data_IF_177796403474
#
_entry.id   IF_177796403474
#
_cell.length_a   1.000
_cell.length_b   1.000
_cell.length_c   1.000
_cell.angle_alpha   90.00
_cell.angle_beta   90.00
_cell.angle_gamma   90.00
#
_symmetry.space_group_name_H-M   'P 1'
#
loop_
_entity.id
_entity.type
_entity.pdbx_description
1 polymer ?
#
# COMPACT_ATOMS: atom_id res chain seq x y z
N UNK A 1 13.86 -3.27 -14.07
CA UNK A 1 13.63 -1.83 -14.93
C UNK A 1 13.10 -0.65 -14.23
N UNK A 2 13.97 0.38 -14.23
CA UNK A 2 13.35 1.59 -13.50
C UNK A 2 12.72 2.57 -14.36
N UNK A 3 11.54 3.02 -14.30
CA UNK A 3 10.72 3.94 -15.41
C UNK A 3 9.77 4.72 -14.53
N UNK A 4 8.88 5.51 -15.59
CA UNK A 4 7.39 6.61 -15.26
C UNK A 4 6.42 4.63 -14.85
N UNK A 5 5.44 4.77 -13.97
CA UNK A 5 4.87 4.39 -13.15
C UNK A 5 3.26 3.83 -14.44
N UNK A 6 3.01 3.26 -14.18
CA UNK A 6 1.15 3.30 -14.55
C UNK A 6 0.60 3.24 -13.21
N UNK A 7 1.16 3.16 -12.39
CA UNK A 7 0.62 2.83 -10.60
C UNK A 7 -0.06 4.06 -10.44
N UNK A 8 -1.12 4.71 -10.57
CA UNK A 8 -2.19 5.66 -10.10
C UNK A 8 -1.40 6.24 -9.01
N UNK A 9 -0.61 6.08 -8.13
CA UNK A 9 -0.40 7.05 -6.70
C UNK A 9 1.22 6.89 -6.24
N UNK A 10 2.00 6.15 -7.70
CA UNK A 10 3.66 6.96 -7.48
C UNK A 10 3.88 7.46 -9.13
N UNK A 11 4.96 8.08 -8.82
CA UNK A 11 5.77 8.18 -9.95
C UNK A 11 6.37 7.39 -11.17
N UNK A 12 6.87 6.73 -10.17
CA UNK A 12 8.30 6.18 -10.71
C UNK A 12 8.47 4.78 -10.13
N UNK A 13 8.77 3.41 -10.99
CA UNK A 13 8.96 2.28 -10.20
C UNK A 13 10.53 2.30 -10.20
N UNK A 14 10.91 1.46 -8.95
CA UNK A 14 12.38 1.28 -8.12
C UNK A 14 12.52 -0.16 -8.38
N UNK A 15 13.33 -1.47 -9.45
CA UNK A 15 13.37 -2.56 -8.75
C UNK A 15 14.26 -3.14 -8.55
N UNK A 16 15.16 -3.45 -7.54
CA UNK A 16 16.22 -3.67 -6.88
C UNK A 16 16.11 -5.27 -7.19
N UNK A 17 15.36 -5.67 -7.05
CA UNK A 17 15.14 -6.91 -6.93
C UNK A 17 13.70 -7.82 -7.73
N UNK A 18 13.86 -9.08 -8.07
CA UNK A 18 12.59 -9.81 -8.85
C UNK A 18 12.35 -11.33 -7.78
N UNK A 19 11.67 -11.56 -8.35
CA UNK A 19 10.64 -12.66 -7.61
C UNK A 19 10.34 -12.52 -6.34
N UNK A 20 9.34 -13.32 -5.77
CA UNK A 20 8.83 -13.35 -5.13
C UNK A 20 7.87 -14.51 -4.51
N UNK A 21 7.54 -14.80 -2.96
CA UNK A 21 7.25 -16.30 -2.98
C UNK A 21 5.72 -15.73 -2.49
N UNK A 22 4.49 -16.60 -2.24
CA UNK A 22 3.04 -16.25 -1.86
C UNK A 22 3.16 -16.61 -0.52
N UNK A 23 2.24 -15.57 -0.03
CA UNK A 23 2.54 -15.79 1.58
C UNK A 23 0.72 -15.55 2.47
N UNK A 24 0.09 -15.06 1.27
CA UNK A 24 -1.32 -15.24 1.59
C UNK A 24 -2.42 -15.31 0.34
N UNK A 25 -3.60 -15.17 0.49
CA UNK A 25 -4.93 -15.23 -0.28
C UNK A 25 -4.73 -14.55 -1.54
N UNK A 26 -4.27 -13.03 -0.76
CA UNK A 26 -3.62 -12.17 -1.74
C UNK A 26 -2.92 -12.26 -2.85
N UNK A 27 -2.25 -13.05 -2.82
CA UNK A 27 -1.19 -13.71 -3.75
C UNK A 27 -1.35 -14.58 -4.83
N UNK A 28 -2.93 -15.15 -4.56
CA UNK A 28 -3.34 -16.20 -5.35
C UNK A 28 -3.66 -15.98 -7.03
N UNK A 29 -3.87 -14.66 -7.31
CA UNK A 29 -3.81 -14.45 -8.57
C UNK A 29 -2.87 -12.68 -8.57
N UNK A 30 -1.94 -12.83 -7.97
CA UNK A 30 -0.81 -11.84 -8.75
C UNK A 30 -0.26 -11.52 -9.60
N UNK A 31 -0.73 -10.23 -10.02
CA UNK A 31 0.17 -9.60 -11.16
C UNK A 31 0.99 -10.27 -11.66
N UNK A 32 2.14 -9.79 -10.71
CA UNK A 32 3.76 -9.64 -10.74
C UNK A 32 3.96 -11.45 -11.42
N UNK A 33 3.45 -12.28 -10.71
CA UNK A 33 3.53 -13.81 -10.92
C UNK A 33 2.96 -13.91 -12.63
N UNK A 34 2.47 -13.32 -12.86
CA UNK A 34 1.74 -13.20 -14.24
C UNK A 34 2.77 -12.75 -15.69
N UNK A 35 3.30 -11.81 -15.21
CA UNK A 35 4.20 -10.77 -15.47
C UNK A 35 6.00 -11.16 -15.55
N UNK A 36 5.94 -11.88 -14.31
CA UNK A 36 7.51 -12.64 -14.25
C UNK A 36 8.27 -13.08 -15.18
N UNK A 37 7.55 -13.60 -15.88
CA UNK A 37 7.76 -14.66 -17.23
C UNK A 37 8.73 -13.84 -18.37
N UNK A 38 8.41 -12.38 -18.43
CA UNK A 38 8.91 -11.08 -19.40
C UNK A 38 10.56 -11.45 -18.88
N UNK A 39 10.70 -11.36 -17.56
CA UNK A 39 11.88 -10.41 -16.60
C UNK A 39 12.58 -12.00 -16.07
N UNK A 40 12.14 -12.58 -15.91
CA UNK A 40 12.94 -14.33 -14.89
C UNK A 40 12.66 -15.59 -15.64
N UNK A 41 12.46 -15.25 -17.30
CA UNK A 41 11.62 -16.44 -17.48
C UNK A 41 10.92 -17.44 -16.93
N UNK A 42 9.97 -18.50 -17.90
CA UNK A 42 9.07 -19.11 -17.36
C UNK A 42 9.30 -20.13 -15.86
N UNK A 43 8.17 -19.66 -15.35
CA UNK A 43 8.08 -20.44 -14.00
C UNK A 43 9.36 -20.05 -13.24
N UNK A 44 9.83 -18.90 -13.04
CA UNK A 44 10.92 -18.40 -12.23
C UNK A 44 10.51 -17.08 -10.92
N UNK A 45 9.32 -17.09 -11.17
CA UNK A 45 8.50 -16.39 -10.24
C UNK A 45 9.29 -16.50 -8.75
N UNK A 46 9.32 -17.74 -8.09
CA UNK A 46 9.29 -17.24 -6.75
C UNK A 46 11.29 -17.42 -6.89
N UNK A 47 11.97 -17.76 -7.57
CA UNK A 47 13.41 -17.41 -7.25
C UNK A 47 13.30 -15.96 -7.32
N UNK A 48 14.35 -15.65 -6.57
CA UNK A 48 14.58 -14.34 -5.71
C UNK A 48 15.96 -14.32 -6.27
N UNK A 49 15.90 -13.43 -7.22
CA UNK A 49 17.34 -11.85 -7.93
C UNK A 49 17.20 -11.07 -7.29
N UNK A 50 18.93 -10.42 -7.13
CA UNK A 50 18.83 -9.09 -6.71
C UNK A 50 19.33 -8.64 -8.36
N UNK A 51 19.30 -7.59 -8.27
CA UNK A 51 19.18 -6.52 -9.80
C UNK A 51 20.39 -5.55 -8.84
N UNK A 52 21.68 -5.40 -8.60
CA UNK A 52 22.50 -4.45 -8.27
C UNK A 52 22.84 -3.31 -8.80
N UNK A 53 22.90 -3.66 -10.07
CA UNK A 53 22.71 -2.49 -11.31
C UNK A 53 22.39 -1.12 -11.63
N UNK A 54 20.85 -1.39 -10.59
CA UNK A 54 20.00 -0.86 -10.39
C UNK A 54 19.70 -0.15 -9.21
N UNK A 55 20.55 -0.39 -8.39
CA UNK A 55 20.57 0.10 -7.13
C UNK A 55 20.93 1.89 -7.45
N UNK A 56 21.65 2.44 -7.86
CA UNK A 56 22.17 3.83 -8.02
C UNK A 56 21.05 4.57 -8.97
N UNK A 57 20.28 4.20 -9.22
CA UNK A 57 19.01 4.60 -10.44
C UNK A 57 18.54 5.68 -9.55
N UNK A 58 18.16 5.84 -8.83
CA UNK A 58 17.02 6.73 -8.14
C UNK A 58 17.88 8.06 -7.80
N UNK A 59 20.04 8.22 -7.48
CA UNK A 59 20.64 8.72 -7.84
C UNK A 59 20.96 9.56 -8.67
N UNK A 60 20.49 9.20 -9.74
CA UNK A 60 20.24 10.03 -11.32
C UNK A 60 19.25 10.81 -11.69
N UNK A 61 18.19 10.70 -11.10
CA UNK A 61 17.14 11.82 -11.16
C UNK A 61 17.04 12.72 -9.94
N UNK A 62 17.34 13.99 -11.04
CA UNK A 62 17.03 15.54 -10.80
C UNK A 62 16.07 16.11 -10.19
N UNK A 63 14.68 15.42 -10.61
CA UNK A 63 13.10 15.77 -10.51
C UNK A 63 13.12 15.38 -9.27
N UNK A 64 12.50 16.25 -8.04
CA UNK A 64 11.68 15.12 -6.87
C UNK A 64 10.54 14.39 -7.22
N UNK A 65 10.76 13.15 -6.82
CA UNK A 65 9.21 11.65 -7.46
C UNK A 65 8.85 11.43 -5.99
N UNK A 66 8.19 10.49 -6.00
CA UNK A 66 7.08 8.81 -5.36
C UNK A 66 8.07 8.11 -6.15
N UNK A 67 8.35 7.48 -5.52
CA UNK A 67 9.23 5.85 -6.19
C UNK A 67 8.70 4.93 -5.45
N UNK A 68 7.95 3.89 -6.48
CA UNK A 68 7.26 3.06 -5.49
C UNK A 68 8.40 1.82 -5.59
N UNK A 69 9.03 1.44 -4.55
CA UNK A 69 9.97 0.23 -4.37
C UNK A 69 9.51 -1.13 -4.89
N UNK A 70 10.03 -1.80 -5.65
CA UNK A 70 9.65 -3.60 -5.90
C UNK A 70 8.17 -3.61 -6.37
N UNK A 71 7.61 -2.48 -7.27
CA UNK A 71 6.35 -3.14 -7.96
C UNK A 71 5.93 -4.17 -8.39
N UNK A 72 7.78 -5.54 -8.51
CA UNK A 72 6.97 -6.57 -9.26
C UNK A 72 7.78 -7.65 -8.21
N UNK A 73 8.13 -7.44 -6.96
CA UNK A 73 8.42 -8.62 -6.02
C UNK A 73 8.12 -7.99 -5.03
N UNK A 74 8.87 -8.67 -3.88
CA UNK A 74 8.81 -7.58 -2.01
C UNK A 74 10.40 -7.32 -2.12
N UNK A 75 10.24 -6.33 -1.81
CA UNK A 75 11.94 -5.95 -1.45
C UNK A 75 12.69 -6.77 0.21
N UNK A 76 11.51 -6.89 0.89
CA UNK A 76 11.87 -7.64 2.43
C UNK A 76 11.87 -9.18 2.17
N UNK A 77 11.35 -9.50 1.38
CA UNK A 77 11.49 -11.11 0.81
C UNK A 77 12.31 -11.81 1.97
N UNK A 78 12.00 -12.95 2.33
CA UNK A 78 13.57 -13.93 2.63
C UNK A 78 14.58 -13.78 2.03
N UNK A 79 14.91 -14.17 0.98
CA UNK A 79 16.10 -14.61 0.58
C UNK A 79 16.66 -13.60 -0.09
N UNK A 80 16.27 -11.79 0.42
CA UNK A 80 17.15 -11.03 -0.08
C UNK A 80 18.28 -10.77 1.17
N UNK A 81 19.32 -11.06 1.44
CA UNK A 81 20.36 -10.41 2.07
C UNK A 81 19.98 -9.52 2.18
N UNK A 82 20.29 -9.08 3.99
CA UNK A 82 20.34 -8.00 4.96
C UNK A 82 21.13 -6.85 4.49
N UNK A 83 22.57 -7.16 4.45
CA UNK A 83 23.19 -6.20 3.52
C UNK A 83 22.66 -5.93 2.10
N UNK A 84 22.12 -6.28 1.41
CA UNK A 84 21.42 -5.59 0.13
C UNK A 84 20.37 -4.44 0.06
N UNK A 85 19.28 -4.95 1.55
CA UNK A 85 18.54 -4.18 1.86
C UNK A 85 19.43 -2.77 2.41
N UNK A 86 20.02 -2.58 3.45
CA UNK A 86 20.93 -2.02 4.08
C UNK A 86 21.53 -0.89 2.72
N UNK A 87 21.98 -1.59 1.59
CA UNK A 87 22.49 -0.70 0.44
C UNK A 87 21.53 0.22 -0.15
N UNK A 88 19.91 -0.82 -0.73
CA UNK A 88 18.76 -0.06 -0.83
C UNK A 88 18.81 1.26 -0.11
N UNK A 89 18.72 1.21 1.06
CA UNK A 89 18.15 2.14 2.21
C UNK A 89 19.12 3.10 2.48
N UNK A 90 20.47 2.72 2.00
CA UNK A 90 21.87 3.27 1.81
C UNK A 90 21.45 4.74 0.42
N UNK A 91 21.18 4.13 -0.28
CA UNK A 91 20.60 4.79 -1.85
C UNK A 91 19.62 5.55 -1.18
N UNK A 92 18.54 5.44 -0.61
CA UNK A 92 17.83 6.26 -0.39
C UNK A 92 17.47 7.11 0.50
N UNK A 93 18.57 7.07 1.49
CA UNK A 93 19.26 8.49 2.24
C UNK A 93 19.71 9.08 1.59
N UNK A 94 20.77 8.52 0.73
CA UNK A 94 21.72 9.55 -0.76
C UNK A 94 20.54 10.15 -1.15
N UNK A 95 19.64 9.63 -2.10
CA UNK A 95 18.46 9.94 -2.69
C UNK A 95 17.19 10.89 -2.04
N UNK A 96 17.84 11.80 -0.97
CA UNK A 96 17.00 12.93 -0.40
C UNK A 96 15.91 13.65 -0.78
N UNK A 97 16.07 13.56 -2.15
CA UNK A 97 14.73 14.58 -3.20
C UNK A 97 13.71 13.77 -3.51
N UNK A 98 13.72 12.31 -3.39
CA UNK A 98 12.57 11.68 -3.42
C UNK A 98 11.96 10.80 -2.50
N UNK A 99 10.86 10.50 -2.51
CA UNK A 99 10.07 10.21 -1.59
C UNK A 99 9.78 8.49 -1.84
N UNK A 100 10.26 7.74 -0.99
CA UNK A 100 10.46 6.38 -0.96
C UNK A 100 9.20 5.58 -0.86
N UNK A 101 8.08 4.81 -1.31
CA UNK A 101 7.13 4.03 -1.19
C UNK A 101 7.91 2.59 -0.84
N UNK A 102 7.62 2.58 0.39
CA UNK A 102 8.07 0.48 0.26
C UNK A 102 6.82 0.18 0.86
N UNK A 103 5.94 -0.94 0.16
CA UNK A 103 5.17 -1.95 0.53
C UNK A 103 5.59 -3.65 0.68
N UNK A 104 5.08 -4.29 1.86
CA UNK A 104 5.42 -5.01 1.80
C UNK A 104 3.70 -5.99 2.38
N UNK A 105 3.90 -7.69 2.13
CA UNK A 105 3.28 -8.47 3.14
C UNK A 105 4.07 -8.73 4.52
N UNK A 106 5.40 -8.71 4.23
CA UNK A 106 6.80 -9.42 5.02
C UNK A 106 6.63 -8.50 6.50
N UNK A 107 5.27 -8.14 7.11
CA UNK A 107 5.06 -7.06 8.31
C UNK A 107 6.16 -7.30 9.18
N UNK A 108 6.44 -8.70 9.61
CA UNK A 108 7.47 -9.06 11.00
C UNK A 108 8.86 -8.68 10.36
N UNK A 109 9.29 -8.80 8.77
CA UNK A 109 10.15 -8.41 8.67
C UNK A 109 10.97 -6.61 8.87
N UNK A 110 9.59 -6.49 8.04
CA UNK A 110 9.24 -4.65 7.92
C UNK A 110 10.20 -4.39 9.15
N UNK A 111 9.14 -4.87 10.42
CA UNK A 111 9.34 -4.38 11.45
C UNK A 111 11.05 -4.44 12.33
N UNK A 112 11.34 -5.48 12.31
CA UNK A 112 12.44 -6.16 12.67
C UNK A 112 13.88 -5.02 12.46
N UNK A 113 13.87 -4.89 10.82
CA UNK A 113 14.92 -4.15 10.37
C UNK A 113 14.77 -3.04 10.58
N UNK A 114 13.67 -2.00 10.38
CA UNK A 114 13.77 -0.60 10.90
C UNK A 114 13.54 -0.33 12.23
N UNK A 115 12.62 -1.05 13.47
CA UNK A 115 13.12 -0.95 14.59
C UNK A 115 14.63 -1.24 15.12
N UNK A 116 15.17 -2.19 14.46
CA UNK A 116 16.87 -2.31 14.70
C UNK A 116 17.57 -0.79 15.00
N UNK A 117 18.21 -0.63 15.92
CA UNK A 117 19.66 0.54 16.28
C UNK A 117 20.49 -0.02 15.42
N UNK A 118 20.82 -1.40 14.84
CA UNK A 118 22.07 -1.96 14.37
C UNK A 118 22.21 -1.71 13.27
N UNK A 119 20.84 -2.06 12.94
CA UNK A 119 20.43 -1.23 11.33
C UNK A 119 20.33 0.05 10.67
N UNK A 120 19.62 1.07 11.02
CA UNK A 120 19.75 1.94 11.20
C UNK A 120 21.28 2.42 11.13
N UNK A 121 22.26 1.77 11.90
CA UNK A 121 23.65 2.36 12.14
C UNK A 121 24.59 1.64 11.06
N UNK A 122 24.01 0.57 10.89
CA UNK A 122 24.94 0.18 8.91
C UNK A 122 23.99 0.82 8.02
N UNK A 123 22.56 1.32 7.94
CA UNK A 123 22.50 1.87 7.03
C UNK A 123 23.12 3.55 6.79
N UNK A 124 23.35 4.09 7.74
CA UNK A 124 24.30 5.43 7.70
C UNK A 124 25.29 5.20 7.48
N UNK A 125 26.14 4.24 7.80
CA UNK A 125 27.92 4.06 7.90
C UNK A 125 27.74 3.61 6.37
N UNK A 126 26.51 2.76 5.59
CA UNK A 126 26.60 1.93 4.35
C UNK A 126 26.31 3.78 3.75
N UNK A 127 25.51 4.36 3.98
CA UNK A 127 25.40 5.41 2.96
C UNK A 127 26.70 6.13 3.20
N UNK A 128 27.20 6.60 4.17
CA UNK A 128 28.83 7.60 4.16
C UNK A 128 29.61 7.10 3.41
N UNK A 129 30.19 5.61 3.28
CA UNK A 129 30.72 5.36 3.18
C UNK A 129 30.73 5.38 1.34
N UNK A 130 29.87 4.68 0.97
CA UNK A 130 29.70 4.89 -0.52
C UNK A 130 29.06 6.24 -1.05
N UNK A 131 28.72 7.42 0.09
CA UNK A 131 28.23 8.30 -1.03
C UNK A 131 28.34 9.96 -0.46
N UNK A 132 29.68 9.23 0.88
CA UNK A 132 30.30 10.67 1.68
C UNK A 132 29.74 10.87 2.55
N UNK A 133 30.02 12.03 3.46
CA UNK A 133 30.22 11.96 4.80
C UNK A 133 29.15 13.04 4.88
N UNK A 134 28.23 13.70 3.21
CA UNK A 134 27.39 14.50 3.68
C UNK A 134 26.27 13.90 3.75
N UNK A 135 25.26 12.77 3.62
CA UNK A 135 24.72 11.68 4.01
C UNK A 135 24.35 11.66 5.39
N UNK A 136 23.57 13.22 5.51
CA UNK A 136 22.95 13.75 6.96
C UNK A 136 21.67 13.84 6.99
N UNK A 137 20.82 12.14 7.22
CA UNK A 137 19.65 12.26 8.20
C UNK A 137 19.68 11.36 8.78
N UNK A 138 18.25 11.80 9.73
CA UNK A 138 18.35 11.00 10.69
C UNK A 138 17.24 9.87 10.35
N UNK A 139 17.31 8.85 11.79
CA UNK A 139 16.49 7.92 11.43
C UNK A 139 14.98 7.58 12.33
N UNK A 140 13.69 7.34 11.79
CA UNK A 140 13.65 6.96 10.35
C UNK A 140 14.21 8.28 9.16
N UNK A 141 14.29 7.67 7.97
CA UNK A 141 14.60 8.16 6.89
C UNK A 141 13.33 9.01 6.51
N UNK A 142 13.67 10.72 6.45
CA UNK A 142 12.42 11.37 6.28
C UNK A 142 11.55 11.55 4.92
N UNK A 143 12.59 10.82 3.77
CA UNK A 143 11.61 10.26 2.77
C UNK A 143 10.79 8.96 2.94
N UNK A 144 10.84 8.23 3.80
CA UNK A 144 10.42 6.90 3.34
C UNK A 144 8.85 7.19 4.16
N UNK A 145 8.19 5.96 3.30
CA UNK A 145 6.50 5.92 3.55
C UNK A 145 6.59 3.96 3.52
N UNK A 146 6.61 3.77 4.35
CA UNK A 146 6.55 2.17 4.67
C UNK A 146 4.98 1.67 4.78
N UNK A 147 5.00 0.49 4.42
CA UNK A 147 3.61 0.64 4.41
C UNK A 147 3.36 -1.38 4.18
N UNK A 148 2.07 -1.82 4.41
CA UNK A 148 2.09 -3.56 4.18
C UNK A 148 0.49 -3.41 3.70
N UNK A 149 0.13 -4.69 2.92
CA UNK A 149 -0.39 -4.58 2.59
C UNK A 149 -1.67 -5.42 3.31
N UNK A 150 -3.01 -5.64 3.44
CA UNK A 150 -3.85 -5.95 3.99
C UNK A 150 -4.93 -6.51 3.49
N UNK A 151 -5.13 -7.89 3.26
CA UNK A 151 -6.76 -8.21 2.12
C UNK A 151 -7.71 -8.33 2.68
N UNK A 152 -7.95 -8.74 4.16
CA UNK A 152 -9.08 -8.81 4.86
C UNK A 152 -8.94 -8.43 6.85
N UNK A 153 -9.85 -8.45 7.31
CA UNK A 153 -9.95 -8.13 8.82
C UNK A 153 -8.94 -9.00 9.21
N UNK A 154 -8.78 -10.26 9.34
CA UNK A 154 -7.59 -11.13 9.89
C UNK A 154 -6.15 -10.85 9.33
N UNK A 155 -5.72 -10.35 8.59
CA UNK A 155 -4.47 -9.50 7.92
C UNK A 155 -4.12 -7.99 8.37
N UNK A 156 -5.02 -7.85 8.73
CA UNK A 156 -5.29 -6.58 9.35
C UNK A 156 -5.06 -6.57 10.75
N UNK A 157 -5.46 -7.17 11.88
CA UNK A 157 -5.44 -7.53 12.66
C UNK A 157 -3.80 -8.21 13.25
N UNK A 158 -3.47 -8.92 12.09
CA UNK A 158 -2.05 -9.21 12.24
C UNK A 158 -0.77 -8.68 11.63
N UNK A 159 -1.24 -7.39 10.64
CA UNK A 159 0.06 -6.84 10.18
C UNK A 159 0.22 -5.23 10.91
N UNK A 160 -1.08 -4.56 11.05
CA UNK A 160 -1.11 -3.35 11.43
C UNK A 160 -0.34 -3.07 12.71
N UNK A 161 -0.33 -4.08 13.47
CA UNK A 161 0.09 -3.91 14.56
C UNK A 161 1.78 -3.76 14.99
N UNK A 162 1.70 -4.54 13.95
CA UNK A 162 3.79 -4.38 13.69
C UNK A 162 3.76 -3.26 13.11
N UNK A 163 3.29 -2.61 11.90
CA UNK A 163 3.17 -1.49 10.65
C UNK A 163 3.59 -0.60 11.92
N UNK A 164 2.38 -0.08 12.95
CA UNK A 164 2.30 0.88 14.00
C UNK A 164 3.78 1.28 15.28
N UNK A 165 4.22 0.14 15.11
CA UNK A 165 5.55 -0.58 15.87
C UNK A 165 6.68 -0.40 15.20
N UNK A 166 6.78 0.03 13.53
CA UNK A 166 7.99 0.41 12.82
C UNK A 166 8.22 2.12 12.53
N UNK A 167 9.28 2.39 12.61
CA UNK A 167 10.11 3.67 12.47
C UNK A 167 9.47 3.96 11.23
N UNK A 168 9.05 5.05 10.67
CA UNK A 168 8.57 5.47 9.61
C UNK A 168 7.89 6.63 9.73
N UNK A 169 8.15 7.94 8.56
CA UNK A 169 7.59 8.88 8.46
C UNK A 169 6.20 8.77 8.13
N UNK A 170 5.86 7.91 7.07
CA UNK A 170 4.21 7.98 6.88
C UNK A 170 3.78 6.24 7.08
N UNK A 171 3.44 5.42 7.22
CA UNK A 171 2.73 4.33 7.52
C UNK A 171 1.34 4.37 7.09
N UNK A 172 1.43 3.38 5.92
CA UNK A 172 0.04 3.34 4.94
C UNK A 172 0.08 2.05 4.81
N UNK A 173 -1.26 2.14 4.69
CA UNK A 173 -1.71 0.70 3.79
C UNK A 173 -2.45 0.81 2.69
N UNK A 174 -2.10 -0.49 2.49
CA UNK A 174 -2.59 -1.10 0.79
C UNK A 174 -3.53 -2.33 0.91
N UNK A 175 -4.93 -1.82 1.10
CA UNK A 175 -5.93 -2.98 1.30
C UNK A 175 -6.22 -3.56 -0.14
N UNK A 176 -4.89 -4.03 -0.69
CA UNK A 176 -4.92 -4.75 -2.31
C UNK A 176 -4.32 -5.95 -2.11
N UNK A 177 -5.28 -7.12 -3.08
CA UNK A 177 -6.83 -7.07 -3.27
C UNK A 177 -7.40 -7.39 -1.81
N UNK A 178 -8.42 -6.19 -2.16
CA UNK A 178 -9.28 -6.56 -1.19
C UNK A 178 -10.41 -7.74 -1.26
N UNK A 179 -10.30 -8.66 -0.19
CA UNK A 179 -11.09 -9.96 -0.23
C UNK A 179 -12.17 -10.11 0.65
N UNK A 180 -11.80 -9.16 1.72
CA UNK A 180 -12.97 -9.04 2.54
C UNK A 180 -13.10 -7.92 2.99
N UNK A 181 -14.20 -7.60 4.32
CA UNK A 181 -14.14 -6.00 5.02
C UNK A 181 -13.60 -5.75 5.90
N UNK A 182 -12.79 -4.86 5.80
CA UNK A 182 -11.66 -4.76 7.05
C UNK A 182 -12.52 -3.10 7.83
N UNK A 183 -12.40 -3.07 8.98
CA UNK A 183 -12.21 -2.39 10.33
C UNK A 183 -11.09 -2.32 10.84
N UNK A 184 -10.77 -0.22 10.70
CA UNK A 184 -9.82 -0.07 10.81
C UNK A 184 -10.25 1.26 12.16
N UNK A 185 -11.09 1.05 12.81
CA UNK A 185 -11.69 1.73 13.78
C UNK A 185 -10.76 2.04 15.14
N UNK A 186 -10.68 1.12 15.77
CA UNK A 186 -9.25 0.79 16.60
C UNK A 186 -8.17 1.75 16.47
N UNK A 187 -7.51 1.59 14.82
CA UNK A 187 -6.05 1.90 14.87
C UNK A 187 -6.21 3.86 14.40
N UNK A 188 -7.61 3.92 13.61
CA UNK A 188 -7.80 5.19 13.28
C UNK A 188 -8.56 6.19 14.41
N UNK A 189 -8.47 5.57 15.86
CA UNK A 189 -8.45 6.17 16.97
C UNK A 189 -10.79 6.73 16.67
N UNK A 190 -11.32 6.14 16.03
CA UNK A 190 -12.86 6.33 16.11
C UNK A 190 -13.26 5.58 16.68
N UNK A 191 -13.04 4.58 17.96
CA UNK A 191 -13.88 4.43 18.74
C UNK A 191 -13.77 5.03 19.92
N UNK A 192 -12.75 5.78 20.48
CA UNK A 192 -12.37 6.81 21.55
C UNK A 192 -13.22 8.41 21.04
N UNK A 193 -13.49 8.48 19.79
CA UNK A 193 -14.07 9.84 19.30
C UNK A 193 -15.63 9.70 20.03
N UNK A 194 -16.43 8.76 19.98
CA UNK A 194 -17.78 8.38 20.81
C UNK A 194 -17.96 8.29 22.00
N UNK A 195 -16.80 8.15 22.68
CA UNK A 195 -16.58 8.02 24.19
C UNK A 195 -16.28 9.96 24.79
N UNK A 196 -15.80 10.46 23.96
CA UNK A 196 -15.56 11.93 24.21
C UNK A 196 -16.66 12.91 23.78
N UNK A 197 -17.87 12.84 23.33
CA UNK A 197 -18.49 13.82 23.67
C UNK A 197 -19.10 14.30 24.92
N UNK A 198 -18.37 15.43 24.62
CA UNK A 198 -17.94 16.37 26.09
C UNK A 198 -16.74 16.91 26.56
N UNK A 199 -15.48 16.71 26.22
CA UNK A 199 -14.47 16.77 26.36
C UNK A 199 -13.47 18.03 25.10
N UNK A 200 -13.58 19.15 25.21
CA UNK A 200 -12.89 19.88 24.47
C UNK A 200 -12.16 19.84 23.21
N UNK A 201 -12.16 20.19 22.10
CA UNK A 201 -11.12 20.08 20.38
C UNK A 201 -9.61 20.21 21.41
N UNK A 202 -9.48 20.95 22.22
CA UNK A 202 -7.91 20.92 22.30
C UNK A 202 -7.22 20.23 23.29
N UNK A 203 -7.82 19.51 24.22
CA UNK A 203 -7.81 18.43 24.55
C UNK A 203 -7.68 17.15 24.08
N UNK A 204 -8.08 16.55 22.99
CA UNK A 204 -8.23 15.81 21.81
C UNK A 204 -6.84 16.01 21.00
N UNK A 205 -6.37 17.46 20.56
CA UNK A 205 -5.14 17.86 19.91
C UNK A 205 -3.86 17.52 20.61
N UNK A 206 -4.38 17.59 21.88
CA UNK A 206 -2.85 16.85 22.98
C UNK A 206 -3.13 15.27 23.25
N UNK A 207 -4.02 14.76 23.13
CA UNK A 207 -4.06 13.41 23.23
C UNK A 207 -3.92 12.88 21.95
N UNK A 208 -4.26 13.04 20.49
CA UNK A 208 -4.02 12.84 19.35
C UNK A 208 -2.14 12.99 19.01
N UNK A 209 -1.80 13.64 19.70
CA UNK A 209 -0.10 13.57 20.21
C UNK A 209 0.26 12.05 20.59
N UNK A 210 -0.61 11.72 21.05
CA UNK A 210 -0.23 9.84 21.42
C UNK A 210 -1.25 9.29 20.25
N UNK A 211 -2.35 9.72 19.86
CA UNK A 211 -2.97 8.73 19.11
C UNK A 211 -3.55 9.72 17.60
N UNK A 212 -2.33 10.09 17.07
CA UNK A 212 -2.64 10.75 15.72
C UNK A 212 -1.41 10.53 15.36
N UNK A 213 -1.35 11.16 13.70
CA UNK A 213 0.09 10.89 12.65
C UNK A 213 1.06 10.51 13.46
N UNK A 214 1.77 11.39 14.50
CA UNK A 214 2.80 10.90 14.97
C UNK A 214 2.81 9.47 15.28
N UNK A 215 1.98 8.63 15.88
CA UNK A 215 1.69 7.13 15.82
C UNK A 215 0.90 6.31 14.89
N UNK A 216 0.35 7.03 14.08
CA UNK A 216 -1.04 6.25 13.73
C UNK A 216 -0.74 6.00 12.16
N UNK A 217 -2.12 5.76 11.47
CA UNK A 217 -2.16 5.25 9.87
C UNK A 217 -1.71 6.77 8.97
N UNK A 218 -1.28 7.31 8.20
CA UNK A 218 -1.43 8.48 7.56
C UNK A 218 -2.35 8.47 6.17
N UNK A 219 -2.39 6.89 5.50
CA UNK A 219 -2.71 6.57 4.29
C UNK A 219 -3.32 5.39 4.02
N UNK A 220 -4.19 5.23 3.35
CA UNK A 220 -5.22 3.98 3.42
C UNK A 220 -5.41 4.02 1.51
N UNK A 221 -4.72 3.06 0.95
CA UNK A 221 -5.21 2.53 -0.42
C UNK A 221 -6.07 1.64 -0.45
N UNK A 222 -7.59 1.57 -1.58
CA UNK A 222 -8.36 -0.26 -1.66
C UNK A 222 -8.04 -0.26 -3.21
N UNK A 223 -8.54 -1.52 -3.04
CA UNK A 223 -8.45 -1.51 -4.78
C UNK A 223 -8.80 -3.06 -5.45
N UNK A 224 -9.42 -3.35 -5.35
CA UNK A 224 -10.05 -5.11 -6.15
C UNK A 224 -8.96 -5.82 -7.09
N UNK A 225 -9.35 -6.81 -7.23
CA UNK A 225 -8.18 -7.35 -8.05
C UNK A 225 -8.80 -7.79 -9.66
N UNK A 226 -7.42 -7.05 -10.29
CA UNK A 226 -7.03 -7.77 -11.97
C UNK A 226 -6.81 -9.01 -12.94
N UNK A 227 -7.42 -8.87 -14.40
CA UNK A 227 -6.71 -9.63 -14.65
C UNK A 227 -8.11 -10.83 -14.38
N UNK A 228 -7.75 -11.82 -15.70
CA UNK A 228 -9.07 -12.76 -15.95
C UNK A 228 -9.26 -13.86 -14.41
N UNK A 229 -8.42 -14.04 -13.08
CA UNK A 229 -9.08 -14.88 -12.20
C UNK A 229 -9.17 -13.96 -10.95
N UNK A 230 -9.58 -12.50 -11.55
CA UNK A 230 -9.84 -11.67 -10.24
C UNK A 230 -11.59 -11.53 -9.68
N UNK A 231 -11.30 -12.08 -8.69
CA UNK A 231 -12.27 -12.10 -7.62
C UNK A 231 -13.36 -10.84 -7.80
N UNK A 232 -14.55 -11.03 -7.24
CA UNK A 232 -15.54 -10.25 -6.89
C UNK A 232 -15.50 -9.05 -5.92
N UNK A 233 -15.22 -8.11 -5.84
CA UNK A 233 -15.26 -7.54 -3.89
C UNK A 233 -16.66 -6.99 -4.08
N UNK A 234 -16.81 -6.73 -3.00
CA UNK A 234 -18.23 -6.26 -2.25
C UNK A 234 -18.08 -4.63 -2.40
N UNK A 235 -18.42 -3.76 -2.88
CA UNK A 235 -18.88 -2.23 -2.55
C UNK A 235 -18.58 -1.70 -1.82
N UNK A 236 -19.22 -2.06 -1.03
CA UNK A 236 -19.44 -1.51 0.48
C UNK A 236 -18.41 -1.47 1.50
N UNK A 237 -17.54 -2.62 0.65
CA UNK A 237 -16.06 -2.92 1.58
C UNK A 237 -15.14 -1.53 1.47
N UNK A 238 -15.04 -0.83 0.24
CA UNK A 238 -14.53 0.40 -0.23
C UNK A 238 -15.21 1.40 0.62
N UNK A 239 -16.44 1.80 0.67
CA UNK A 239 -17.33 2.49 1.04
C UNK A 239 -17.06 2.98 2.01
N UNK A 240 -17.27 1.59 3.65
CA UNK A 240 -17.08 1.51 4.70
C UNK A 240 -15.62 1.86 4.84
N UNK A 241 -14.57 2.15 4.31
CA UNK A 241 -13.18 2.53 4.48
C UNK A 241 -12.85 3.05 4.10
N UNK A 242 -13.46 3.95 3.15
CA UNK A 242 -13.29 5.24 2.73
C UNK A 242 -14.23 6.63 3.85
N UNK A 243 -15.45 5.79 4.35
CA UNK A 243 -15.76 6.97 5.65
C UNK A 243 -14.84 6.91 7.08
N UNK A 244 -14.53 5.70 7.00
CA UNK A 244 -13.63 5.07 8.83
C UNK A 244 -12.63 6.25 7.79
N UNK A 245 -11.78 6.34 6.81
CA UNK A 245 -10.76 7.22 7.14
C UNK A 245 -11.29 9.14 6.73
N UNK A 246 -12.47 9.08 6.39
CA UNK A 246 -13.21 10.26 6.24
C UNK A 246 -13.25 10.60 7.84
N UNK A 247 -14.01 9.90 8.42
CA UNK A 247 -13.91 10.11 10.42
C UNK A 247 -12.55 10.74 10.94
N UNK A 248 -11.35 10.33 10.54
CA UNK A 248 -9.80 10.22 11.20
C UNK A 248 -9.16 11.15 10.73
N UNK A 249 -9.64 11.65 9.26
CA UNK A 249 -9.05 12.74 8.56
C UNK A 249 -7.57 12.29 8.09
N UNK A 250 -7.68 10.60 7.84
CA UNK A 250 -6.64 9.72 7.34
C UNK A 250 -6.94 10.14 5.96
N UNK A 251 -5.54 9.64 5.13
CA UNK A 251 -5.64 10.10 3.77
C UNK A 251 -6.34 9.01 2.90
N UNK A 252 -7.18 8.96 2.04
CA UNK A 252 -7.62 7.76 1.72
C UNK A 252 -8.00 7.93 -0.09
N UNK A 253 -7.41 6.78 -0.74
CA UNK A 253 -7.00 6.52 -2.21
C UNK A 253 -7.80 5.40 -2.86
N UNK A 254 -8.52 5.80 -3.49
CA UNK A 254 -9.42 5.00 -4.31
C UNK A 254 -8.80 4.47 -5.29
N UNK A 255 -8.41 2.96 -5.71
CA UNK A 255 -7.48 3.11 -6.34
C UNK A 255 -8.51 2.46 -8.16
N UNK A 256 -9.45 1.18 -7.51
CA UNK A 256 -10.29 0.78 -8.77
C UNK A 256 -10.85 -0.33 -8.43
N UNK A 257 -12.38 -0.85 -8.40
CA UNK A 257 -13.10 -2.57 -8.40
C UNK A 257 -11.95 -3.08 -9.13
N UNK A 258 -11.10 -3.17 -9.60
CA UNK A 258 -10.23 -4.29 -10.28
C UNK A 258 -10.85 -4.94 -11.89
N UNK A 259 -11.49 -6.06 -11.94
CA UNK A 259 -11.91 -6.54 -13.01
C UNK A 259 -13.62 -6.41 -12.84
N UNK A 260 -13.72 -5.66 -11.91
CA UNK A 260 -15.41 -5.38 -11.56
C UNK A 260 -16.24 -4.44 -11.54
N UNK A 261 -17.10 -4.47 -11.53
CA UNK A 261 -17.90 -2.70 -11.66
C UNK A 261 -19.16 -2.81 -10.73
N UNK A 262 -19.55 -2.24 -9.75
CA UNK A 262 -20.92 -2.05 -9.24
C UNK A 262 -22.25 -1.07 -10.18
N UNK A 263 -21.31 -0.80 -11.38
CA UNK A 263 -21.91 -0.24 -12.80
C UNK A 263 -22.48 -1.25 -13.44
N UNK A 264 -23.55 -1.49 -13.56
CA UNK A 264 -24.17 -2.70 -14.17
C UNK A 264 -24.85 -2.62 -15.74
N UNK A 265 -24.32 -1.14 -15.92
CA UNK A 265 -24.39 -0.51 -17.37
C UNK A 265 -23.77 -1.84 -18.53
N UNK A 266 -24.07 -2.18 -19.18
CA UNK A 266 -23.16 -2.95 -20.66
C UNK A 266 -22.61 -4.01 -20.30
N UNK A 267 -21.65 -4.29 -21.28
CA UNK A 267 -21.76 -6.19 -21.22
C UNK A 267 -20.99 -6.67 -20.16
N UNK A 268 -21.36 -7.72 -19.48
CA UNK A 268 -20.64 -8.54 -18.76
C UNK A 268 -21.21 -9.96 -17.95
N UNK A 269 -20.33 -10.76 -17.36
CA UNK A 269 -21.17 -11.49 -16.47
C UNK A 269 -21.68 -10.84 -15.11
N UNK A 270 -22.87 -10.76 -14.95
CA UNK A 270 -23.23 -10.57 -13.18
C UNK A 270 -22.97 -11.80 -12.11
N UNK A 271 -22.56 -11.27 -11.23
CA UNK A 271 -22.68 -12.16 -9.78
C UNK A 271 -23.13 -11.31 -9.08
N UNK A 272 -23.53 -11.93 -7.57
CA UNK A 272 -24.17 -11.85 -6.33
C UNK A 272 -22.58 -12.21 -5.44
N UNK A 273 -22.65 -11.14 -4.49
CA UNK A 273 -21.43 -11.09 -3.62
C UNK A 273 -21.90 -10.50 -2.17
N UNK A 274 -21.67 -11.45 -1.27
CA UNK A 274 -22.52 -11.24 0.10
C UNK A 274 -21.83 -10.22 0.99
N UNK A 275 -22.25 -9.82 2.18
CA UNK A 275 -21.36 -9.29 2.95
C UNK A 275 -19.83 -9.85 2.97
N UNK A 276 -19.62 -11.28 3.50
CA UNK A 276 -18.73 -11.74 3.45
C UNK A 276 -17.96 -11.73 2.43
N UNK A 277 -18.31 -12.04 0.97
CA UNK A 277 -17.29 -12.69 -0.30
C UNK A 277 -17.92 -13.21 -0.71
N UNK A 278 -18.91 -14.01 -0.30
CA UNK A 278 -19.43 -15.31 -0.69
C UNK A 278 -20.34 -14.70 -2.28
N UNK A 279 -19.61 -15.68 -3.37
CA UNK A 279 -20.07 -15.16 -4.40
C UNK A 279 -21.37 -16.49 -4.86
N UNK A 280 -22.12 -15.58 -5.39
CA UNK A 280 -23.75 -16.24 -5.80
C UNK A 280 -24.20 -16.30 -7.38
N UNK A 281 -25.09 -16.79 -7.97
CA UNK A 281 -25.44 -16.61 -8.92
C UNK A 281 -26.17 -15.29 -8.68
N UNK A 282 -27.03 -14.20 -9.62
CA UNK A 282 -27.76 -13.06 -9.21
C UNK A 282 -28.97 -13.53 -8.98
N UNK A 283 -29.61 -12.86 -7.88
CA UNK A 283 -31.30 -14.00 -8.16
C UNK A 283 -31.85 -11.98 -7.56
N UNK A 284 -33.08 -11.98 -8.91
CA UNK A 284 -34.00 -10.66 -8.15
C UNK A 284 -34.44 -10.71 -6.98
N UNK A 285 -34.77 -11.70 -6.71
CA UNK A 285 -35.86 -11.87 -5.16
C UNK A 285 -35.50 -12.29 -3.59
N UNK A 286 -33.74 -12.72 -4.12
CA UNK A 286 -33.00 -13.79 -2.66
C UNK A 286 -31.89 -13.37 -2.62
N UNK A 287 -31.63 -11.66 -2.48
CA UNK A 287 -30.49 -11.20 -2.04
C UNK A 287 -30.31 -11.13 -0.19
N UNK A 288 -29.69 -12.06 0.36
CA UNK A 288 -28.91 -11.72 1.74
C UNK A 288 -28.85 -9.89 1.97
N UNK A 289 -29.73 -9.33 3.25
CA UNK A 289 -29.66 -7.96 3.38
C UNK A 289 -27.72 -7.41 3.42
N UNK A 290 -27.68 -6.83 3.05
CA UNK A 290 -26.58 -5.96 2.71
C UNK A 290 -25.84 -6.64 1.47
N UNK A 291 -26.11 -7.68 0.20
CA UNK A 291 -25.40 -7.89 -0.44
C UNK A 291 -25.15 -7.02 -1.52
N UNK A 292 -24.41 -7.32 -2.63
CA UNK A 292 -24.29 -6.57 -4.13
C UNK A 292 -24.36 -7.16 -5.26
N UNK A 293 -24.56 -6.81 -6.28
CA UNK A 293 -24.85 -7.46 -7.69
C UNK A 293 -23.05 -6.28 -8.47
N UNK A 294 -22.43 -7.51 -8.84
CA UNK A 294 -21.49 -6.61 -9.36
C UNK A 294 -20.95 -7.28 -11.23
N UNK A 295 -20.44 -6.57 -11.69
CA UNK A 295 -20.31 -7.03 -13.41
C UNK A 295 -19.07 -7.29 -13.48
N UNK A 296 -18.64 -7.98 -14.18
CA UNK A 296 -17.33 -8.67 -14.91
C UNK A 296 -17.37 -7.69 -15.89
N UNK A 297 -16.17 -6.48 -15.85
CA UNK A 297 -15.73 -5.60 -17.12
C UNK A 297 -14.35 -6.22 -17.86
N UNK A 298 -14.76 -6.13 -19.35
CA UNK A 298 -13.69 -6.42 -20.05
C UNK A 298 -12.19 -6.14 -19.84
N UNK A 299 -11.82 -5.09 -19.41
CA UNK A 299 -10.63 -4.60 -18.48
C UNK A 299 -10.46 -3.87 -17.11
N UNK A 300 -9.67 -4.09 -15.97
CA UNK A 300 -9.93 -2.76 -15.66
C UNK A 300 -10.01 -1.39 -15.68
N UNK A 301 -9.34 -1.14 -17.01
CA UNK A 301 -10.19 0.43 -17.08
C UNK A 301 -11.09 1.09 -17.58
N UNK A 302 -12.31 -0.26 -18.06
CA UNK A 302 -13.71 -0.73 -18.14
C UNK A 302 -14.43 -0.33 -16.74
N UNK A 303 -13.55 -1.04 -15.62
CA UNK A 303 -14.30 -0.83 -14.88
C UNK A 303 -14.14 0.16 -13.93
N UNK A 304 -13.22 1.32 -14.13
CA UNK A 304 -13.08 2.58 -13.96
C UNK A 304 -12.48 2.72 -12.23
N UNK A 305 -12.57 3.86 -11.93
CA UNK A 305 -11.73 4.38 -10.39
C UNK A 305 -12.54 4.80 -9.88
N UNK A 306 -13.59 5.21 -10.37
CA UNK A 306 -14.25 5.50 -9.60
C UNK A 306 -15.45 5.34 -8.30
N UNK A 307 -15.99 5.69 -6.86
CA UNK A 307 -16.13 5.48 -5.87
C UNK A 307 -17.15 6.58 -5.65
N UNK A 308 -18.55 5.88 -6.20
CA UNK A 308 -19.74 6.56 -5.99
C UNK A 308 -19.83 7.85 -6.62
N UNK A 309 -19.33 7.70 -7.92
CA UNK A 309 -19.26 8.82 -9.69
C UNK A 309 -18.35 9.84 -8.92
N UNK A 310 -17.32 9.13 -8.16
CA UNK A 310 -16.17 10.43 -8.13
C UNK A 310 -15.18 9.85 -7.54
N UNK A 311 -13.92 10.34 -7.95
CA UNK A 311 -12.44 9.46 -7.72
C UNK A 311 -12.02 10.31 -6.18
N UNK A 312 -10.79 9.15 -5.34
CA UNK A 312 -10.81 9.76 -4.74
C UNK A 312 -8.89 9.17 -4.49
N UNK A 313 -8.01 10.37 -4.73
CA UNK A 313 -6.67 10.42 -4.69
C UNK A 313 -6.06 10.93 -3.76
N UNK A 314 -6.95 10.66 -2.47
CA UNK A 314 -5.63 12.24 -1.16
C UNK A 314 -4.76 11.01 -0.82
N UNK A 315 -3.46 12.22 -0.64
CA UNK A 315 -2.29 11.62 -0.41
C UNK A 315 -1.81 12.05 1.01
N UNK A 316 -1.20 11.58 1.53
CA UNK A 316 -0.94 12.09 3.53
C UNK A 316 -0.06 13.45 3.19
N UNK A 317 -0.76 14.25 3.60
CA UNK A 317 0.21 15.52 4.20
C UNK A 317 1.88 14.88 4.82
N UNK A 318 2.83 15.33 3.70
CA UNK A 318 3.56 15.62 5.02
C UNK A 318 4.11 17.22 5.10
N UNK A 319 4.97 17.43 6.35
CA UNK A 319 5.19 18.61 6.72
C UNK A 319 6.13 18.74 6.06
N UNK A 320 5.99 20.07 4.80
CA UNK A 320 7.03 20.79 3.91
C UNK A 320 6.82 20.84 2.32
N UNK A 321 5.79 19.96 1.89
CA UNK A 321 5.80 19.67 0.51
C UNK A 321 3.94 20.46 0.91
N UNK A 322 3.86 21.60 0.00
CA UNK A 322 2.25 22.47 -0.66
C UNK A 322 1.84 21.48 -1.60
N UNK A 323 0.64 20.58 -1.88
CA UNK A 323 -0.13 20.09 -2.93
C UNK A 323 0.38 20.37 -4.22
N UNK A 324 0.67 19.75 -5.14
CA UNK A 324 0.76 20.16 -6.35
C UNK A 324 -0.43 20.56 -7.14
N UNK A 325 -0.89 22.08 -6.90
CA UNK A 325 -1.26 22.94 -7.90
C UNK A 325 -2.06 22.31 -9.30
N UNK A 326 -3.84 21.99 -8.82
CA UNK A 326 -4.28 21.17 -9.93
C UNK A 326 -4.57 22.36 -11.07
N UNK A 327 -3.78 22.19 -12.14
CA UNK A 327 -4.05 22.62 -13.65
C UNK A 327 -4.90 22.20 -14.10
#
# INVERSE_FOLDING_TARGET
MTGISKIEWTDVTWNPVRGCSKVSRGCDHCYAEAISTHWNGPGSFDVVRLVPEVLEAPLRWHRPRRVFINSMSDALHEAVPDDFVIQMFATMAAASQHTFQLLTKRHARLRTLLASPDFADAVLQEATGRYGAAVRTPWPLPNLWAGVSVEDQRWADIRIPALLKTPAMVRFLSVEPMLGPVDLSRWLGIEYMESFEGWGEELFASLAGWVGPAAGLHWVIAGGESGPRARPPHPDWFRTLRDQCAASGTAFFFKQFGQWSPDLDGPGRLVGVLPDGTVVEPSPDDFAEGSATMRRCRSKHAAGRELDGRTHDAFPATSGQEPPHAA
#
